data_IF_926572014136
#
_entry.id   IF_926572014136
#
_cell.length_a   1.000
_cell.length_b   1.000
_cell.length_c   1.000
_cell.angle_alpha   90.00
_cell.angle_beta   90.00
_cell.angle_gamma   90.00
#
_symmetry.space_group_name_H-M   'P 1'
#
loop_
_entity.id
_entity.type
_entity.pdbx_description
1 polymer ?
#
# COMPACT_ATOMS: atom_id res chain seq x y z
N UNK A 1 -14.38 29.17 36.34
CA UNK A 1 -13.04 29.45 35.63
C UNK A 1 -13.29 28.96 33.86
N UNK A 2 -12.61 29.91 33.52
CA UNK A 2 -12.24 29.66 31.92
C UNK A 2 -11.43 28.74 31.23
N UNK A 3 -11.65 27.54 31.71
CA UNK A 3 -10.47 26.85 30.92
C UNK A 3 -9.57 26.97 29.22
N UNK A 4 -9.05 28.46 29.23
CA UNK A 4 -8.26 28.78 27.64
C UNK A 4 -7.84 27.64 27.41
N UNK A 5 -8.23 26.73 26.50
CA UNK A 5 -7.30 25.66 25.64
C UNK A 5 -6.45 26.73 24.90
N UNK A 6 -5.17 26.58 25.50
CA UNK A 6 -3.92 27.34 24.92
C UNK A 6 -3.48 26.83 23.59
N UNK A 7 -4.34 27.44 22.27
CA UNK A 7 -3.90 26.41 20.90
C UNK A 7 -2.33 26.46 21.00
N UNK A 8 -1.58 25.65 21.16
CA UNK A 8 -0.25 25.48 20.89
C UNK A 8 0.39 25.81 19.69
N UNK A 9 1.66 26.28 18.96
CA UNK A 9 1.91 26.51 18.01
C UNK A 9 2.37 24.94 17.29
N UNK A 10 2.63 25.44 16.01
CA UNK A 10 2.86 24.29 15.16
C UNK A 10 3.97 23.45 15.61
N UNK A 11 5.01 23.94 16.20
CA UNK A 11 6.20 23.39 16.85
C UNK A 11 6.01 22.40 17.77
N UNK A 12 5.47 22.87 18.80
CA UNK A 12 4.81 22.71 19.78
C UNK A 12 4.02 21.34 19.40
N UNK A 13 3.17 21.48 18.48
CA UNK A 13 1.97 20.44 18.19
C UNK A 13 2.94 19.49 17.30
N UNK A 14 4.21 19.47 16.33
CA UNK A 14 4.68 18.94 15.92
C UNK A 14 5.82 17.65 16.95
N UNK A 15 6.22 18.27 17.67
CA UNK A 15 6.97 17.76 18.96
C UNK A 15 5.62 17.00 20.14
N UNK A 16 4.97 17.23 20.18
CA UNK A 16 3.70 16.22 20.67
C UNK A 16 3.66 15.29 19.77
N UNK A 17 3.48 15.44 18.56
CA UNK A 17 3.00 14.15 17.79
C UNK A 17 4.06 13.13 17.50
N UNK A 18 5.52 13.89 17.75
CA UNK A 18 6.63 12.59 17.66
C UNK A 18 6.86 12.26 18.78
N UNK A 19 5.96 12.91 19.95
CA UNK A 19 6.62 11.76 21.41
C UNK A 19 5.26 10.66 21.30
N UNK A 20 4.31 11.30 21.16
CA UNK A 20 3.25 9.97 21.00
C UNK A 20 3.24 9.00 20.19
N UNK A 21 4.19 9.37 18.80
CA UNK A 21 3.80 8.41 17.70
C UNK A 21 5.29 8.64 17.27
N UNK A 22 6.44 7.51 17.86
CA UNK A 22 7.90 7.53 17.95
C UNK A 22 7.83 6.73 16.57
N UNK A 23 9.15 6.92 15.76
CA UNK A 23 9.40 6.61 14.66
C UNK A 23 9.50 4.92 14.97
N UNK A 24 9.23 3.90 14.40
CA UNK A 24 9.93 3.17 13.72
C UNK A 24 10.67 2.41 13.37
N UNK A 25 12.09 2.42 13.77
CA UNK A 25 13.35 1.79 13.02
C UNK A 25 14.22 0.67 13.29
N UNK A 26 14.05 -0.06 12.45
CA UNK A 26 14.92 -1.22 12.81
C UNK A 26 16.28 -1.32 12.82
N UNK A 27 16.53 -0.83 11.42
CA UNK A 27 17.74 -0.26 10.48
C UNK A 27 18.40 1.10 10.31
N UNK A 28 19.30 1.77 10.68
CA UNK A 28 19.89 2.86 10.24
C UNK A 28 20.28 3.19 8.28
N UNK A 29 20.44 3.87 7.95
CA UNK A 29 20.56 4.29 7.07
C UNK A 29 21.98 3.55 6.48
N UNK A 30 23.07 2.72 7.26
CA UNK A 30 23.89 2.34 6.88
C UNK A 30 23.66 0.81 6.95
N UNK A 31 22.75 0.26 7.21
CA UNK A 31 22.16 -1.19 7.55
C UNK A 31 22.42 -1.61 9.17
N UNK A 32 22.68 -0.32 9.61
CA UNK A 32 23.25 -1.05 11.31
C UNK A 32 21.83 -1.14 12.22
N UNK A 33 21.41 -2.45 12.75
CA UNK A 33 20.89 -2.55 13.56
C UNK A 33 20.73 -1.44 14.82
N UNK A 34 19.62 -0.79 14.87
CA UNK A 34 19.20 0.34 16.04
C UNK A 34 18.25 0.06 16.59
N UNK A 35 17.34 -0.88 17.02
CA UNK A 35 16.08 -1.41 17.27
C UNK A 35 16.19 -3.04 17.38
N UNK A 36 17.28 -3.73 18.06
CA UNK A 36 17.33 -5.22 18.74
C UNK A 36 16.00 -5.93 18.83
N UNK A 37 15.25 -5.45 19.32
CA UNK A 37 14.07 -5.84 19.95
C UNK A 37 12.57 -5.93 18.97
N UNK A 38 12.76 -4.20 17.84
CA UNK A 38 12.02 -4.01 16.81
C UNK A 38 12.35 -5.66 15.90
N UNK A 39 13.65 -5.80 15.60
CA UNK A 39 14.20 -7.02 15.04
C UNK A 39 13.75 -8.03 15.41
N UNK A 40 13.47 -8.74 16.87
CA UNK A 40 13.07 -9.58 17.04
C UNK A 40 11.30 -10.07 16.88
N UNK A 41 10.79 -9.20 17.04
CA UNK A 41 9.59 -8.89 16.79
C UNK A 41 8.94 -9.06 15.72
N UNK A 42 9.43 -8.83 14.55
CA UNK A 42 10.28 -9.25 12.85
C UNK A 42 9.72 -10.32 12.79
N UNK A 43 10.03 -11.42 13.56
CA UNK A 43 10.30 -12.91 13.29
C UNK A 43 10.10 -13.42 12.17
N UNK A 44 11.63 -12.62 11.65
CA UNK A 44 11.94 -12.74 10.00
C UNK A 44 12.69 -13.90 9.74
N UNK A 45 12.46 -15.08 9.31
CA UNK A 45 13.88 -15.97 8.60
C UNK A 45 14.78 -15.71 7.70
N UNK A 46 15.91 -15.97 7.38
CA UNK A 46 16.89 -16.01 6.72
C UNK A 46 16.36 -16.35 4.97
N UNK A 47 15.50 -17.20 4.76
CA UNK A 47 14.37 -17.03 4.17
C UNK A 47 13.77 -16.54 3.55
N UNK A 48 12.94 -15.95 4.53
CA UNK A 48 11.65 -14.81 4.46
C UNK A 48 12.58 -13.61 3.70
N UNK A 49 13.53 -13.01 4.49
CA UNK A 49 14.24 -12.37 3.71
C UNK A 49 14.97 -12.44 2.50
N UNK A 50 15.37 -13.39 2.39
CA UNK A 50 16.06 -14.02 1.16
C UNK A 50 14.84 -13.81 -0.41
N UNK A 51 13.18 -14.12 0.37
CA UNK A 51 12.23 -14.13 -0.61
C UNK A 51 11.87 -12.60 -0.82
N UNK A 52 11.59 -11.85 0.42
CA UNK A 52 11.26 -10.84 -0.02
C UNK A 52 12.30 -9.53 -0.18
N UNK A 53 13.33 -9.51 -0.63
CA UNK A 53 14.36 -9.33 -1.67
C UNK A 53 14.30 -9.90 -2.81
N UNK A 54 14.34 -11.02 -3.20
CA UNK A 54 13.86 -11.43 -4.76
C UNK A 54 12.65 -10.74 -5.27
N UNK A 55 11.96 -10.70 -4.74
CA UNK A 55 10.63 -9.78 -5.13
C UNK A 55 10.85 -8.45 -5.01
N UNK A 56 11.34 -7.46 -3.73
CA UNK A 56 12.07 -6.51 -4.75
C UNK A 56 13.09 -6.08 -5.74
N UNK A 57 13.78 -7.48 -5.88
CA UNK A 57 14.35 -7.20 -7.29
C UNK A 57 13.36 -7.47 -8.45
N UNK A 58 12.69 -8.14 -8.48
CA UNK A 58 11.99 -8.35 -9.36
C UNK A 58 10.76 -7.07 -10.27
N UNK A 59 10.53 -6.86 -8.42
CA UNK A 59 9.49 -5.31 -8.55
C UNK A 59 10.51 -4.19 -9.47
N UNK A 60 12.26 -4.38 -8.93
CA UNK A 60 12.21 -3.08 -9.60
C UNK A 60 12.69 -3.41 -11.32
N UNK A 61 12.85 -4.50 -11.75
CA UNK A 61 13.57 -5.05 -12.60
C UNK A 61 12.05 -5.05 -13.49
N UNK A 62 10.80 -4.92 -13.19
CA UNK A 62 10.03 -4.68 -14.05
C UNK A 62 9.68 -3.45 -14.44
N UNK A 63 9.81 -2.64 -13.04
CA UNK A 63 9.65 -1.10 -13.53
C UNK A 63 10.78 -0.62 -14.31
N UNK A 64 12.30 -1.34 -14.41
CA UNK A 64 12.78 -0.41 -15.64
C UNK A 64 12.65 -0.92 -16.91
N UNK A 65 12.07 -2.17 -16.90
CA UNK A 65 11.43 -2.52 -18.22
C UNK A 65 10.15 -1.72 -18.76
N UNK A 66 9.40 -1.55 -17.64
CA UNK A 66 7.87 -0.78 -17.93
C UNK A 66 8.66 0.40 -18.45
N UNK A 67 9.50 1.64 -18.21
CA UNK A 67 9.92 2.81 -18.09
C UNK A 67 10.58 2.47 -19.47
N UNK A 68 10.91 1.43 -20.03
CA UNK A 68 11.78 1.75 -21.23
C UNK A 68 10.38 1.23 -22.46
N UNK A 69 10.14 0.49 -22.01
CA UNK A 69 8.75 0.07 -22.60
C UNK A 69 7.50 1.50 -23.14
N UNK A 70 7.97 2.42 -22.01
CA UNK A 70 7.27 3.68 -21.70
C UNK A 70 7.46 4.53 -22.82
N UNK A 71 9.17 4.99 -22.92
CA UNK A 71 10.18 5.87 -23.94
C UNK A 71 10.11 5.00 -25.15
N UNK A 72 9.36 3.73 -25.51
CA UNK A 72 9.71 3.80 -27.15
C UNK A 72 7.67 3.55 -27.59
N UNK A 73 7.06 4.56 -26.47
CA UNK A 73 5.55 4.37 -26.82
C UNK A 73 4.53 3.47 -26.90
N UNK A 74 5.39 2.04 -26.42
CA UNK A 74 4.37 0.71 -26.48
C UNK A 74 3.94 0.53 -24.90
N UNK A 75 4.23 1.44 -23.99
CA UNK A 75 3.21 1.04 -22.53
C UNK A 75 1.80 2.63 -22.56
N UNK A 76 0.81 2.22 -22.18
CA UNK A 76 0.00 3.35 -21.63
C UNK A 76 0.41 3.79 -20.71
N UNK A 77 -0.65 4.06 -19.21
CA UNK A 77 -0.21 4.43 -18.25
C UNK A 77 0.65 3.58 -17.53
N UNK A 78 1.57 4.30 -16.60
CA UNK A 78 2.55 3.52 -15.47
C UNK A 78 3.05 4.36 -14.66
N UNK A 79 2.82 4.60 -13.65
CA UNK A 79 3.13 4.95 -12.27
C UNK A 79 4.36 4.49 -11.84
N UNK A 80 5.71 4.80 -12.04
CA UNK A 80 6.99 3.96 -11.67
C UNK A 80 7.07 4.09 -10.00
N UNK A 81 7.53 2.60 -9.70
CA UNK A 81 7.46 1.98 -8.49
C UNK A 81 8.82 2.49 -7.53
N UNK A 82 9.67 2.48 -8.62
CA UNK A 82 11.59 2.64 -8.07
C UNK A 82 11.75 3.77 -6.75
N UNK A 83 12.16 2.94 -5.76
CA UNK A 83 12.48 3.22 -4.31
C UNK A 83 11.00 3.22 -3.13
N UNK A 84 10.58 2.48 -3.45
CA UNK A 84 9.10 1.93 -2.98
C UNK A 84 9.13 0.51 -2.69
N UNK A 85 9.81 0.02 -3.77
CA UNK A 85 9.92 -1.70 -3.06
C UNK A 85 9.90 -2.23 -1.62
N UNK A 86 10.50 -1.97 -0.81
CA UNK A 86 10.80 -2.29 0.27
C UNK A 86 9.56 -2.37 0.94
N UNK A 87 8.79 -0.86 1.11
CA UNK A 87 7.11 -0.46 1.81
C UNK A 87 6.34 -1.89 1.19
N UNK A 88 6.01 -1.96 -0.54
CA UNK A 88 5.01 -2.24 -0.96
C UNK A 88 5.25 -4.08 -0.94
N UNK A 89 6.52 -4.50 -0.76
CA UNK A 89 6.78 -6.17 -0.76
C UNK A 89 6.76 -6.59 0.83
N UNK A 90 7.06 -5.52 1.66
CA UNK A 90 7.22 -5.53 3.43
C UNK A 90 5.31 -6.32 3.50
N UNK A 91 4.20 -4.75 2.72
CA UNK A 91 2.94 -5.19 3.36
C UNK A 91 2.81 -6.36 2.12
N UNK A 92 3.34 -6.49 1.43
CA UNK A 92 2.59 -7.96 0.74
C UNK A 92 2.62 -9.19 1.32
N UNK A 93 4.01 -9.03 2.22
CA UNK A 93 4.32 -10.19 2.99
C UNK A 93 2.93 -10.94 4.05
N UNK A 94 2.85 -9.94 4.32
CA UNK A 94 1.75 -10.07 5.35
C UNK A 94 0.19 -10.03 4.95
N UNK A 95 0.17 -10.05 3.33
CA UNK A 95 -1.08 -10.64 2.93
C UNK A 95 -1.36 -12.58 2.99
N UNK A 96 -2.60 -12.37 3.62
CA UNK A 96 -2.93 -14.16 3.25
C UNK A 96 -4.35 -14.43 2.19
N UNK A 97 -4.41 -15.25 1.07
CA UNK A 97 -5.54 -15.31 0.49
C UNK A 97 -6.35 -14.75 0.41
N UNK A 98 -7.01 -14.94 1.77
CA UNK A 98 -8.57 -14.43 1.71
C UNK A 98 -8.61 -12.56 2.10
N UNK A 99 -7.44 -11.87 2.04
CA UNK A 99 -7.43 -10.67 2.14
C UNK A 99 -7.88 -10.17 1.06
N UNK A 100 -8.62 -8.90 0.72
CA UNK A 100 -8.53 -8.10 0.22
C UNK A 100 -7.69 -7.16 -0.23
N UNK A 101 -7.44 -6.43 -1.65
CA UNK A 101 -6.23 -5.55 -2.04
C UNK A 101 -7.32 -4.08 -2.91
N UNK A 102 -6.91 -2.97 -2.31
CA UNK A 102 -7.37 -1.89 -2.72
C UNK A 102 -6.05 -0.83 -3.26
N UNK A 103 -5.42 -0.97 -4.35
CA UNK A 103 -4.67 -0.96 -5.03
C UNK A 103 -4.40 0.90 -5.64
N UNK A 104 -3.86 1.89 -5.10
CA UNK A 104 -3.51 3.20 -6.05
C UNK A 104 -2.63 2.31 -7.58
N UNK A 105 -2.28 3.75 -8.18
CA UNK A 105 -1.53 3.48 -9.52
C UNK A 105 -0.66 2.76 -9.53
N UNK A 106 -0.14 3.13 -8.26
CA UNK A 106 1.55 2.70 -7.69
C UNK A 106 1.58 1.03 -7.26
N UNK A 107 0.56 0.68 -7.11
CA UNK A 107 0.86 -0.88 -6.30
C UNK A 107 0.19 -1.59 -7.53
N UNK A 108 0.65 -2.13 -8.00
CA UNK A 108 0.75 -3.16 -9.47
C UNK A 108 1.94 -4.28 -8.66
N UNK A 109 2.78 -3.81 -7.65
CA UNK A 109 4.05 -5.10 -7.40
C UNK A 109 2.89 -5.51 -6.39
N UNK A 110 2.52 -5.01 -5.41
CA UNK A 110 1.52 -5.66 -4.42
C UNK A 110 0.30 -7.11 -5.04
N UNK A 111 -0.01 -6.48 -6.28
CA UNK A 111 -1.23 -7.22 -6.77
C UNK A 111 -0.47 -8.40 -7.62
N UNK A 112 0.93 -8.38 -7.84
CA UNK A 112 1.68 -9.28 -8.67
C UNK A 112 2.53 -10.81 -7.47
N UNK A 113 2.87 -9.68 -6.31
CA UNK A 113 2.57 -10.93 -5.07
C UNK A 113 1.46 -11.69 -4.67
N UNK A 114 0.68 -11.00 -4.88
CA UNK A 114 -0.49 -12.01 -5.20
C UNK A 114 -0.96 -13.07 -5.71
N UNK A 115 -0.36 -12.74 -6.79
CA UNK A 115 -0.46 -13.96 -7.80
C UNK A 115 -1.14 -13.60 -9.30
N UNK A 116 -1.12 -12.14 -9.48
CA UNK A 116 -1.72 -11.48 -10.70
C UNK A 116 -0.86 -11.19 -11.91
N UNK A 117 -0.80 -11.93 -13.08
CA UNK A 117 0.08 -12.35 -13.95
C UNK A 117 0.58 -11.07 -14.11
N UNK A 118 1.91 -10.59 -14.50
CA UNK A 118 2.51 -9.31 -15.23
C UNK A 118 2.71 -8.90 -16.39
N UNK A 119 1.90 -9.84 -17.10
CA UNK A 119 1.23 -9.49 -18.27
C UNK A 119 0.00 -8.63 -18.61
N UNK A 120 -0.90 -9.15 -17.30
CA UNK A 120 -2.06 -8.30 -17.53
C UNK A 120 -1.47 -6.93 -17.13
N UNK A 121 -0.86 -6.66 -16.21
CA UNK A 121 -0.61 -5.52 -15.56
C UNK A 121 -0.04 -4.65 -16.69
N UNK A 122 0.51 -5.34 -17.87
CA UNK A 122 1.06 -4.57 -18.95
C UNK A 122 -0.37 -4.15 -19.83
N UNK A 123 -1.14 -5.14 -20.07
CA UNK A 123 -2.12 -5.23 -20.67
C UNK A 123 -3.43 -4.09 -19.95
N UNK A 124 -3.41 -3.90 -18.97
CA UNK A 124 -4.08 -3.05 -18.19
C UNK A 124 -4.08 -1.48 -18.52
N UNK A 125 -2.59 -1.23 -18.48
CA UNK A 125 -1.85 -0.38 -18.84
C UNK A 125 -2.58 0.21 -20.09
N UNK A 126 -2.23 -0.47 -21.08
CA UNK A 126 -2.97 -0.24 -22.57
C UNK A 126 -4.78 -0.28 -22.41
N UNK A 127 -4.97 -0.69 -21.03
CA UNK A 127 -6.45 -0.54 -21.44
C UNK A 127 -7.20 -1.64 -22.04
N UNK A 128 -6.57 -2.69 -22.56
CA UNK A 128 -6.75 -3.86 -22.62
C UNK A 128 -7.66 -4.31 -21.79
N UNK A 129 -8.96 -5.59 -21.85
CA UNK A 129 -9.83 -5.65 -21.28
C UNK A 129 -9.33 -7.27 -20.42
N UNK A 130 -8.28 -7.93 -20.87
CA UNK A 130 -7.59 -8.58 -20.39
C UNK A 130 -7.39 -8.64 -18.91
N UNK A 131 -6.84 -7.50 -18.96
CA UNK A 131 -5.72 -6.36 -17.89
C UNK A 131 -6.90 -6.01 -16.80
N UNK A 132 -8.39 -6.08 -16.99
CA UNK A 132 -9.11 -6.27 -15.93
C UNK A 132 -9.72 -7.08 -14.96
N UNK A 133 -9.17 -8.13 -15.52
CA UNK A 133 -9.18 -9.82 -15.42
C UNK A 133 -8.40 -10.14 -13.90
N UNK A 134 -8.82 -10.63 -12.95
CA UNK A 134 -8.04 -10.65 -11.43
C UNK A 134 -8.14 -11.91 -11.29
N UNK A 135 -7.56 -12.97 -12.23
CA UNK A 135 -7.07 -14.19 -12.22
C UNK A 135 -5.73 -14.73 -12.65
N UNK A 136 -4.91 -15.36 -11.45
CA UNK A 136 -3.97 -16.15 -12.23
C UNK A 136 -3.91 -16.74 -13.28
N UNK A 137 -2.77 -17.38 -13.47
CA UNK A 137 -2.20 -18.23 -14.76
C UNK A 137 -3.57 -19.14 -14.66
N UNK A 138 -3.25 -19.67 -13.54
CA UNK A 138 -4.38 -20.86 -13.72
C UNK A 138 -5.71 -20.94 -13.57
N UNK A 139 -6.13 -19.22 -13.69
CA UNK A 139 -7.55 -19.17 -13.53
C UNK A 139 -8.03 -18.96 -11.89
N UNK A 140 -7.21 -19.00 -10.88
CA UNK A 140 -7.94 -18.74 -9.55
C UNK A 140 -8.21 -17.50 -9.44
N UNK A 141 -9.03 -16.97 -8.68
CA UNK A 141 -9.55 -15.68 -7.99
C UNK A 141 -8.66 -14.78 -7.52
N UNK A 142 -7.93 -13.88 -7.86
CA UNK A 142 -7.06 -12.80 -7.48
C UNK A 142 -7.86 -11.35 -6.14
N UNK A 143 -8.23 -11.95 -5.29
CA UNK A 143 -8.76 -10.88 -4.32
C UNK A 143 -8.24 -9.23 -4.60
N UNK A 144 -8.24 -8.66 -5.32
CA UNK A 144 -7.62 -7.66 -5.88
C UNK A 144 -8.84 -6.75 -6.41
N UNK A 145 -8.99 -5.91 -6.01
CA UNK A 145 -9.64 -4.07 -6.80
C UNK A 145 -8.65 -4.22 -8.07
N UNK A 146 -9.26 -2.76 -8.96
CA UNK A 146 -8.40 -2.49 -9.71
C UNK A 146 -7.70 -1.04 -9.08
N UNK A 147 -6.38 -1.00 -9.72
CA UNK A 147 -5.71 -0.16 -9.74
C UNK A 147 -6.19 1.10 -9.55
N UNK A 148 -6.50 2.23 -8.72
CA UNK A 148 -7.38 3.18 -8.98
C UNK A 148 -6.37 4.57 -9.03
N UNK A 149 -6.66 5.05 -10.55
CA UNK A 149 -5.71 6.46 -10.80
C UNK A 149 -6.83 7.31 -10.08
N UNK A 150 -8.06 7.48 -9.42
CA UNK A 150 -8.62 8.85 -8.34
C UNK A 150 -8.20 8.40 -7.44
N UNK A 151 -7.00 9.31 -7.04
CA UNK A 151 -6.27 8.81 -5.55
C UNK A 151 -7.17 9.22 -4.67
N UNK A 152 -7.21 8.34 -3.86
CA UNK A 152 -8.45 8.43 -2.67
C UNK A 152 -9.84 7.60 -2.55
N UNK A 153 -10.08 7.66 -3.82
CA UNK A 153 -11.42 6.67 -3.55
C UNK A 153 -11.27 5.39 -3.33
N UNK A 154 -10.28 4.83 -3.30
CA UNK A 154 -10.45 3.33 -3.24
C UNK A 154 -10.30 3.26 -1.55
N UNK A 155 -10.46 3.75 -0.50
CA UNK A 155 -10.57 3.81 0.55
C UNK A 155 -12.16 3.91 0.99
N UNK A 156 -13.32 4.43 0.63
CA UNK A 156 -13.76 3.83 0.72
C UNK A 156 -14.80 2.95 0.67
N UNK A 157 -14.39 2.56 -0.71
CA UNK A 157 -14.82 1.16 -1.58
C UNK A 157 -13.59 -0.16 -0.29
N UNK A 158 -12.94 0.61 -0.17
CA UNK A 158 -12.35 -0.74 0.93
C UNK A 158 -12.97 -1.00 2.13
N UNK A 159 -13.61 0.35 2.71
CA UNK A 159 -14.15 0.05 4.05
C UNK A 159 -15.67 -0.01 3.61
N UNK A 160 -16.26 -0.32 2.88
CA UNK A 160 -17.22 -1.34 2.61
C UNK A 160 -17.22 -2.56 2.29
N UNK A 161 -16.25 -3.08 1.72
CA UNK A 161 -15.18 -4.34 1.84
C UNK A 161 -15.17 -4.45 3.36
N UNK A 162 -14.29 -4.43 3.59
CA UNK A 162 -13.62 -4.51 5.26
C UNK A 162 -14.80 -5.07 6.37
N UNK A 163 -16.24 -4.07 6.15
CA UNK A 163 -17.75 -3.59 6.75
C UNK A 163 -18.25 -5.25 6.28
N UNK A 164 -18.40 -5.55 4.70
CA UNK A 164 -19.09 -7.05 4.67
C UNK A 164 -18.03 -8.12 5.09
N UNK A 165 -16.56 -8.27 5.25
CA UNK A 165 -16.39 -9.21 5.56
C UNK A 165 -16.77 -9.13 7.15
N UNK A 166 -16.35 -8.36 8.15
CA UNK A 166 -16.94 -8.49 9.43
C UNK A 166 -18.18 -8.77 9.31
N UNK A 167 -19.61 -8.23 8.76
CA UNK A 167 -20.78 -8.98 9.16
C UNK A 167 -20.89 -10.31 8.70
N UNK A 168 -19.84 -10.47 7.51
CA UNK A 168 -19.73 -12.34 6.88
C UNK A 168 -19.11 -13.50 8.28
N UNK A 169 -18.56 -12.32 9.10
CA UNK A 169 -17.89 -13.27 10.09
C UNK A 169 -16.67 -13.93 9.13
N UNK A 170 -15.61 -13.65 8.18
CA UNK A 170 -14.55 -13.85 7.19
C UNK A 170 -13.21 -13.21 8.40
N UNK A 171 -12.68 -14.67 8.57
CA UNK A 171 -11.12 -13.85 8.89
C UNK A 171 -10.72 -13.76 7.38
N UNK A 172 -10.61 -12.16 7.03
CA UNK A 172 -9.66 -11.39 6.44
C UNK A 172 -9.74 -10.05 6.32
N UNK A 173 -9.25 -9.21 5.75
CA UNK A 173 -8.80 -8.07 5.70
C UNK A 173 -8.84 -7.25 4.90
N UNK A 174 -9.23 -6.07 5.03
CA UNK A 174 -9.27 -5.21 3.59
C UNK A 174 -7.90 -4.24 3.37
N UNK A 175 -6.62 -4.79 2.59
CA UNK A 175 -6.12 -3.82 2.66
C UNK A 175 -6.07 -2.48 1.56
N UNK A 176 -5.44 -1.40 1.67
CA UNK A 176 -5.84 -0.22 0.97
C UNK A 176 -4.73 0.56 1.23
N UNK A 177 -4.07 1.33 -0.23
CA UNK A 177 -3.01 1.77 -0.38
C UNK A 177 -2.97 3.02 -0.96
N UNK A 178 -1.77 4.53 -0.43
CA UNK A 178 -2.28 5.53 -0.84
C UNK A 178 -0.53 5.83 -0.92
N UNK A 179 -0.45 7.28 -1.83
CA UNK A 179 0.58 8.01 -1.26
C UNK A 179 0.24 9.27 -0.37
N UNK A 180 0.91 10.49 0.38
CA UNK A 180 0.63 11.08 1.37
C UNK A 180 -0.09 12.82 0.80
N UNK A 181 0.36 12.71 -0.66
CA UNK A 181 -0.90 13.61 -1.03
C UNK A 181 -2.31 12.93 -1.05
N UNK A 182 -2.68 11.54 -1.26
CA UNK A 182 -3.89 11.19 -1.20
C UNK A 182 -4.51 11.09 0.41
N UNK A 183 -3.80 10.81 1.04
CA UNK A 183 -4.37 11.04 2.20
C UNK A 183 -5.03 12.36 2.29
N UNK A 184 -4.55 13.35 2.06
CA UNK A 184 -5.29 14.68 1.63
C UNK A 184 -6.96 14.72 1.29
N UNK A 185 -7.35 13.69 0.34
CA UNK A 185 -8.38 13.48 -0.12
C UNK A 185 -9.44 13.46 0.77
N UNK A 186 -10.23 13.79 0.57
CA UNK A 186 -11.67 13.56 1.49
C UNK A 186 -12.36 12.07 1.53
N UNK A 187 -12.57 11.47 0.39
CA UNK A 187 -12.76 9.77 0.50
C UNK A 187 -12.12 9.02 1.36
N UNK A 188 -10.64 10.00 1.20
CA UNK A 188 -9.44 8.99 2.64
C UNK A 188 -9.80 8.99 4.02
N UNK A 189 -10.11 10.05 4.65
CA UNK A 189 -10.57 10.39 5.57
C UNK A 189 -12.35 9.98 5.89
N UNK A 190 -13.16 10.24 4.79
CA UNK A 190 -14.65 9.34 5.12
C UNK A 190 -14.50 7.78 4.81
N UNK A 191 -13.56 6.99 4.32
CA UNK A 191 -13.06 5.40 4.04
C UNK A 191 -12.71 5.53 5.80
N UNK A 192 -11.58 6.22 5.85
CA UNK A 192 -10.96 5.18 7.51
C UNK A 192 -11.97 6.12 8.78
N UNK A 193 -12.89 6.99 8.27
CA UNK A 193 -13.69 7.36 9.46
C UNK A 193 -14.86 6.16 9.83
N UNK A 194 -15.51 5.96 8.16
CA UNK A 194 -16.43 4.62 8.20
C UNK A 194 -15.76 3.22 8.52
N UNK A 195 -14.59 3.15 8.45
CA UNK A 195 -13.86 1.56 8.76
C UNK A 195 -13.95 1.58 10.35
N UNK A 196 -13.15 3.14 10.89
CA UNK A 196 -13.06 3.23 12.58
C UNK A 196 -14.69 3.01 13.25
N UNK A 197 -15.51 3.84 12.68
CA UNK A 197 -16.70 4.08 13.43
C UNK A 197 -17.35 2.51 13.45
N UNK A 198 -17.82 1.52 12.42
CA UNK A 198 -18.05 -0.10 12.27
C UNK A 198 -16.85 -1.01 12.68
N UNK A 199 -15.54 -0.47 13.03
CA UNK A 199 -14.79 -1.14 13.65
C UNK A 199 -14.12 -2.05 12.05
N UNK A 200 -14.80 -1.96 11.28
CA UNK A 200 -14.23 -2.31 10.19
C UNK A 200 -12.70 -3.22 10.00
N UNK A 201 -12.43 -4.43 9.64
CA UNK A 201 -11.12 -4.92 9.40
C UNK A 201 -10.42 -4.06 8.28
N UNK A 202 -10.16 -2.96 8.21
CA UNK A 202 -9.33 -1.96 7.32
C UNK A 202 -7.90 -2.00 7.76
N UNK A 203 -7.01 -2.47 7.18
CA UNK A 203 -5.30 -1.84 6.92
C UNK A 203 -4.91 -0.81 6.28
N UNK A 204 -4.78 0.57 6.77
CA UNK A 204 -4.55 1.99 5.78
C UNK A 204 -3.24 1.59 5.62
N UNK A 205 -2.95 2.03 4.71
CA UNK A 205 -1.24 1.91 4.46
C UNK A 205 -1.24 3.14 3.42
N UNK A 206 -0.30 4.04 4.32
CA UNK A 206 0.43 5.63 3.62
C UNK A 206 1.22 5.65 3.26
N UNK A 207 1.74 5.86 1.78
CA UNK A 207 3.27 5.77 1.26
C UNK A 207 3.89 6.64 1.17
N UNK A 208 4.01 7.40 2.29
CA UNK A 208 5.15 8.83 2.20
C UNK A 208 6.19 9.06 1.55
N UNK A 209 6.00 9.65 0.51
CA UNK A 209 7.42 9.88 0.07
C UNK A 209 7.81 11.17 -0.31
N UNK A 210 6.73 12.16 0.46
CA UNK A 210 7.17 13.72 0.59
C UNK A 210 7.48 14.45 -0.71
N UNK A 211 6.28 13.30 -1.88
CA UNK A 211 6.10 14.29 -2.93
C UNK A 211 4.45 14.26 -3.43
N UNK A 212 3.83 15.54 -3.60
CA UNK A 212 2.29 15.29 -4.06
C UNK A 212 2.53 16.53 -5.14
N UNK A 213 1.37 16.12 -6.48
CA UNK A 213 1.83 16.59 -7.38
C UNK A 213 1.07 17.60 -7.20
N UNK A 214 -0.10 17.99 -6.84
CA UNK A 214 -0.04 19.71 -6.47
C UNK A 214 -0.98 20.22 -5.12
N UNK A 215 -0.13 19.38 -4.27
CA UNK A 215 -0.06 20.19 -2.50
C UNK A 215 1.04 20.23 -2.08
#
# INVERSE_FOLDING_TARGET
MSNSTKILDFKEQLELQDSAFPTLQILDENGKIVDEEGLKRADLSDQDLVELFKNMLLSRQIDIRCMKLAKQGRMGFFGPTAGQEASQMASAFAFTDEDWLFPGYRDLPQIYAKGWPIWKGLLWSRGHQLGNEYTTDEGAEVKSWFPQIIIGAQYVEAAGVALGLKKRKKDAVAFVYTGDGGSSQGDTYEGINFAGAYKAPLVAFIQNNGYAIST
#
